data_IF_035761761752
#
_entry.id   IF_035761761752
#
_cell.length_a   1.000
_cell.length_b   1.000
_cell.length_c   1.000
_cell.angle_alpha   90.00
_cell.angle_beta   90.00
_cell.angle_gamma   90.00
#
_symmetry.space_group_name_H-M   'P 1'
#
loop_
_entity.id
_entity.type
_entity.pdbx_description
1 polymer ?
#
# COMPACT_ATOMS: atom_id res chain seq x y z
N UNK A 1 21.09 8.91 21.09
CA UNK A 1 19.32 9.13 20.84
C UNK A 1 18.96 9.68 19.76
N UNK A 2 18.34 8.70 18.93
CA UNK A 2 17.51 9.16 17.67
C UNK A 2 16.74 10.14 18.11
N UNK A 3 16.41 11.14 17.47
CA UNK A 3 15.10 11.89 18.09
C UNK A 3 14.23 11.38 17.38
N UNK A 4 12.88 10.65 18.11
CA UNK A 4 11.44 10.09 18.03
C UNK A 4 10.95 11.17 17.10
N UNK A 5 10.74 10.78 16.02
CA UNK A 5 9.78 10.75 14.65
C UNK A 5 8.83 11.67 15.15
N UNK A 6 8.42 12.72 15.31
CA UNK A 6 6.68 13.45 15.64
C UNK A 6 6.03 13.67 14.17
N UNK A 7 5.32 13.38 13.84
CA UNK A 7 4.40 13.91 12.69
C UNK A 7 3.20 13.84 12.68
N UNK A 8 2.68 14.72 11.93
CA UNK A 8 1.16 14.29 12.08
C UNK A 8 0.66 14.99 10.20
N UNK A 9 -0.92 14.55 10.05
CA UNK A 9 -1.60 14.44 8.71
C UNK A 9 -2.98 15.27 9.16
N UNK A 10 -3.55 16.19 8.14
CA UNK A 10 -4.52 17.17 8.99
C UNK A 10 -5.59 16.70 7.74
N UNK A 11 -7.01 16.74 8.21
CA UNK A 11 -8.02 17.07 6.91
C UNK A 11 -8.49 18.16 7.50
N UNK A 12 -10.16 19.09 7.21
CA UNK A 12 -10.41 20.26 7.63
C UNK A 12 -10.76 19.86 8.93
N UNK A 13 -11.17 18.82 9.73
CA UNK A 13 -11.50 18.74 10.79
C UNK A 13 -11.01 17.99 12.09
N UNK A 14 -10.02 16.90 10.91
CA UNK A 14 -9.73 16.66 12.20
C UNK A 14 -7.93 16.26 12.11
N UNK A 15 -6.97 16.13 12.97
CA UNK A 15 -5.60 15.74 12.41
C UNK A 15 -4.88 14.39 13.55
N UNK A 16 -4.56 13.87 12.79
CA UNK A 16 -3.65 12.56 13.74
C UNK A 16 -2.28 12.80 13.26
N UNK A 17 -1.71 12.55 14.18
CA UNK A 17 -0.65 12.42 14.72
C UNK A 17 -0.20 11.41 14.90
N UNK A 18 1.36 10.73 14.68
CA UNK A 18 1.55 9.52 15.00
C UNK A 18 3.39 9.91 15.19
N UNK A 19 4.10 8.84 15.71
CA UNK A 19 5.52 8.99 16.41
C UNK A 19 6.04 7.49 15.95
N UNK A 20 7.19 7.62 16.44
CA UNK A 20 8.08 6.14 16.27
C UNK A 20 8.05 5.84 17.69
N UNK A 21 8.05 4.56 17.98
CA UNK A 21 7.92 4.00 19.30
C UNK A 21 9.87 4.26 19.88
N UNK A 22 9.32 4.83 20.88
CA UNK A 22 10.97 4.96 21.57
C UNK A 22 11.49 3.28 22.13
N UNK A 23 12.56 3.33 21.98
CA UNK A 23 13.02 2.36 22.26
C UNK A 23 12.66 1.50 23.46
N UNK A 24 13.29 2.13 24.80
CA UNK A 24 12.45 1.91 26.28
C UNK A 24 11.11 1.66 25.91
N UNK A 25 10.34 2.12 25.50
CA UNK A 25 8.69 1.29 25.25
C UNK A 25 8.37 0.49 25.26
N UNK A 26 7.51 -0.05 25.41
CA UNK A 26 6.68 -1.41 26.02
C UNK A 26 5.12 -1.42 25.23
N UNK A 27 4.47 -2.81 25.41
CA UNK A 27 3.10 -2.48 24.43
C UNK A 27 2.77 -1.78 25.61
N UNK A 28 2.91 -1.48 27.38
CA UNK A 28 2.30 -1.02 28.62
C UNK A 28 2.31 0.56 28.35
N UNK A 29 3.51 0.80 27.67
CA UNK A 29 3.44 2.43 27.70
C UNK A 29 2.36 3.55 27.36
N UNK A 30 2.29 4.38 28.47
CA UNK A 30 1.26 5.13 28.30
C UNK A 30 1.66 6.89 27.82
N UNK A 31 1.02 7.14 26.59
CA UNK A 31 1.78 8.55 26.23
C UNK A 31 0.48 9.38 26.86
N UNK A 32 0.48 10.68 27.31
CA UNK A 32 -0.44 11.45 27.22
C UNK A 32 0.43 13.02 26.44
N UNK A 33 -1.19 13.14 25.74
CA UNK A 33 -1.50 13.73 24.12
C UNK A 33 -2.11 14.91 24.32
N UNK A 34 -1.83 16.32 24.67
CA UNK A 34 -2.92 17.68 24.19
C UNK A 34 -2.78 17.95 23.01
N UNK A 35 -3.70 19.18 23.30
CA UNK A 35 -4.06 20.28 22.11
C UNK A 35 -4.09 21.36 22.57
N UNK A 36 -2.94 21.97 22.19
CA UNK A 36 -2.89 23.74 22.65
C UNK A 36 -2.72 23.63 24.19
N UNK A 37 -2.32 22.80 24.93
CA UNK A 37 -2.21 22.69 26.38
C UNK A 37 -3.20 22.80 26.82
N UNK A 38 -4.64 22.20 26.29
CA UNK A 38 -5.69 21.90 27.12
C UNK A 38 -5.63 20.42 27.78
N UNK A 39 -6.85 19.57 27.90
CA UNK A 39 -7.26 18.34 28.48
C UNK A 39 -6.21 17.60 27.99
N UNK A 40 -5.43 16.87 28.63
CA UNK A 40 -5.03 15.77 27.84
C UNK A 40 -5.52 14.49 27.70
N UNK A 41 -5.27 13.47 27.01
CA UNK A 41 -5.81 12.11 26.63
C UNK A 41 -4.60 11.13 26.84
N UNK A 42 -4.89 10.09 26.80
CA UNK A 42 -4.25 9.36 27.08
C UNK A 42 -4.21 8.11 26.30
N UNK A 43 -3.34 7.31 25.19
CA UNK A 43 -3.15 6.33 24.91
C UNK A 43 -1.86 5.26 24.81
N UNK A 44 -1.92 3.67 24.64
CA UNK A 44 -1.06 3.24 24.89
C UNK A 44 -0.45 3.21 23.18
N UNK A 45 -1.43 3.62 22.23
CA UNK A 45 -0.65 3.42 20.79
C UNK A 45 0.30 4.94 20.45
N UNK A 46 1.25 4.30 19.53
CA UNK A 46 1.81 5.80 18.94
C UNK A 46 1.26 6.46 18.09
N UNK A 47 -0.33 6.94 17.99
CA UNK A 47 -0.66 7.20 17.42
C UNK A 47 -1.95 8.01 18.54
N UNK A 48 -2.64 9.34 17.50
CA UNK A 48 -3.76 9.84 18.32
C UNK A 48 -4.66 10.54 17.37
N UNK A 49 -5.83 10.52 16.87
CA UNK A 49 -6.30 11.51 16.25
C UNK A 49 -7.39 12.79 16.42
N UNK A 50 -7.19 13.53 16.62
CA UNK A 50 -8.11 14.82 16.83
C UNK A 50 -9.25 15.06 16.21
N UNK A 51 -10.30 14.67 16.54
CA UNK A 51 -11.69 15.55 15.54
C UNK A 51 -12.45 16.55 15.94
N UNK A 52 -13.42 16.83 15.36
CA UNK A 52 -14.15 18.49 15.41
C UNK A 52 -13.08 19.67 15.58
N UNK A 53 -12.08 19.49 15.04
CA UNK A 53 -11.40 20.62 14.80
C UNK A 53 -11.60 21.69 13.76
N UNK A 54 -11.26 23.24 14.07
CA UNK A 54 -11.75 24.05 13.08
C UNK A 54 -11.16 24.02 11.79
N UNK A 55 -11.50 24.14 10.67
CA UNK A 55 -10.50 23.76 9.70
C UNK A 55 -9.99 25.37 9.02
N UNK A 56 -8.66 25.22 8.74
CA UNK A 56 -7.33 26.70 8.52
C UNK A 56 -7.43 27.12 9.79
N UNK A 57 -6.71 26.11 10.31
CA UNK A 57 -6.49 26.84 12.23
C UNK A 57 -5.48 25.90 12.68
N UNK A 58 -4.71 26.73 12.97
CA UNK A 58 -3.04 26.29 13.92
C UNK A 58 -3.44 25.63 14.79
N UNK A 59 -2.73 24.57 15.23
CA UNK A 59 -2.68 23.56 16.81
C UNK A 59 -1.20 23.21 17.03
N UNK A 60 -1.07 23.90 18.55
CA UNK A 60 0.15 22.99 19.41
C UNK A 60 -0.11 21.69 19.28
N UNK A 61 0.33 20.42 19.06
CA UNK A 61 0.04 19.13 19.77
C UNK A 61 1.36 18.82 20.28
N UNK A 62 1.03 18.08 21.65
CA UNK A 62 1.98 17.96 22.26
C UNK A 62 1.85 16.62 22.80
N UNK A 63 3.38 15.85 22.59
CA UNK A 63 2.94 14.47 23.21
C UNK A 63 4.36 14.26 24.06
N UNK A 64 3.87 14.22 25.45
CA UNK A 64 4.39 14.51 26.04
C UNK A 64 5.84 13.39 26.62
N UNK A 65 7.60 13.63 26.65
CA UNK A 65 8.31 12.55 26.45
C UNK A 65 8.52 12.13 25.01
N UNK A 66 7.46 13.05 23.93
CA UNK A 66 8.39 12.64 23.05
C UNK A 66 8.56 14.06 21.97
N UNK A 67 7.51 14.64 22.45
CA UNK A 67 7.54 16.42 21.82
C UNK A 67 6.15 17.18 21.05
N UNK A 68 6.68 18.49 20.71
CA UNK A 68 5.95 19.08 20.18
C UNK A 68 5.77 19.57 19.10
N UNK A 69 4.54 19.39 18.23
CA UNK A 69 4.68 19.71 16.77
C UNK A 69 3.17 20.57 16.52
N UNK A 70 3.60 21.65 15.66
CA UNK A 70 2.54 22.57 15.16
C UNK A 70 2.21 22.24 13.89
N UNK A 71 0.55 22.26 13.97
CA UNK A 71 -0.40 21.91 13.18
C UNK A 71 -0.88 22.81 12.57
N UNK A 72 -1.31 22.49 11.01
CA UNK A 72 -2.40 23.96 10.45
C UNK A 72 -3.53 22.52 9.59
N UNK A 73 -4.79 22.77 10.23
CA UNK A 73 -5.91 21.97 9.29
C UNK A 73 -5.79 22.53 8.36
N UNK A 74 -6.04 21.43 7.15
CA UNK A 74 -6.82 22.03 5.74
C UNK A 74 -8.33 23.11 5.75
N UNK A 75 -7.76 23.86 5.06
CA UNK A 75 -9.15 24.76 4.43
C UNK A 75 -10.58 23.86 4.37
N UNK A 76 -11.82 24.04 5.00
CA UNK A 76 -12.96 23.56 3.84
C UNK A 76 -13.03 23.93 2.52
N UNK A 77 -12.85 22.67 2.45
CA UNK A 77 -13.09 22.56 0.59
C UNK A 77 -14.60 22.59 -0.01
N UNK A 78 -15.06 23.12 -0.99
CA UNK A 78 -16.41 23.20 -1.90
C UNK A 78 -16.54 22.04 -2.42
N UNK A 79 -17.29 21.06 -2.03
CA UNK A 79 -18.13 19.56 -2.47
C UNK A 79 -18.70 19.63 -4.15
N UNK A 80 -17.83 18.93 -4.96
CA UNK A 80 -18.46 18.81 -5.88
C UNK A 80 -19.03 17.26 -5.91
N UNK A 81 -20.36 17.29 -5.89
CA UNK A 81 -21.05 16.03 -5.81
C UNK A 81 -21.31 15.86 -7.20
N UNK A 82 -20.41 14.17 -6.89
CA UNK A 82 -20.86 13.24 -8.51
C UNK A 82 -21.72 13.29 -8.73
N UNK A 83 -22.80 13.23 -8.16
CA UNK A 83 -24.55 12.79 -8.60
C UNK A 83 -25.38 14.07 -8.84
N UNK A 84 -24.78 15.75 -8.76
CA UNK A 84 -25.25 16.59 -9.50
C UNK A 84 -24.97 17.15 -10.74
N UNK A 85 -25.22 18.04 -11.47
CA UNK A 85 -25.71 18.42 -12.83
C UNK A 85 -23.33 19.31 -12.23
N UNK A 86 -22.63 18.83 -13.33
CA UNK A 86 -22.71 18.39 -14.78
C UNK A 86 -22.73 16.77 -14.64
N UNK A 87 -22.68 16.27 -13.50
CA UNK A 87 -21.78 15.19 -13.73
C UNK A 87 -22.78 14.15 -14.06
N UNK A 88 -23.94 14.35 -12.91
CA UNK A 88 -25.06 13.04 -12.81
C UNK A 88 -24.84 11.90 -12.80
N UNK A 89 -23.81 11.53 -11.98
CA UNK A 89 -23.75 10.08 -11.63
C UNK A 89 -24.71 9.32 -11.16
N UNK A 90 -24.94 8.09 -11.50
CA UNK A 90 -26.13 7.53 -11.05
C UNK A 90 -25.28 6.38 -9.64
N UNK A 91 -25.61 6.47 -8.44
CA UNK A 91 -25.46 5.68 -7.51
C UNK A 91 -26.60 3.97 -7.42
N UNK A 92 -26.64 3.02 -8.54
CA UNK A 92 -27.62 2.52 -8.42
C UNK A 92 -26.61 0.76 -8.42
N UNK A 93 -25.44 0.95 -9.01
CA UNK A 93 -24.39 -0.26 -9.50
C UNK A 93 -24.32 -1.02 -10.17
N UNK A 94 -25.33 -0.08 -11.34
CA UNK A 94 -25.56 -0.49 -12.88
C UNK A 94 -25.32 0.29 -13.94
N UNK A 95 -25.35 1.29 -13.77
CA UNK A 95 -25.22 2.59 -14.52
C UNK A 95 -23.22 2.40 -14.90
N UNK A 96 -22.66 2.51 -15.88
CA UNK A 96 -21.14 2.95 -16.10
C UNK A 96 -21.15 4.76 -15.98
N UNK A 97 -20.41 5.00 -15.27
CA UNK A 97 -20.25 6.45 -14.72
C UNK A 97 -18.07 6.82 -15.05
N UNK A 98 -17.66 6.10 -15.48
CA UNK A 98 -16.41 6.26 -15.68
C UNK A 98 -16.48 7.86 -16.53
N UNK A 99 -17.08 8.02 -17.60
CA UNK A 99 -16.46 9.69 -18.25
C UNK A 99 -17.43 10.62 -17.25
N UNK A 100 -18.54 10.63 -16.27
CA UNK A 100 -19.08 11.32 -15.74
C UNK A 100 -17.90 11.66 -14.58
N UNK A 101 -17.65 10.43 -13.87
CA UNK A 101 -16.71 10.86 -12.51
C UNK A 101 -15.07 11.21 -12.75
N UNK A 102 -14.83 11.00 -14.25
CA UNK A 102 -13.14 11.35 -14.36
C UNK A 102 -13.39 12.79 -14.81
N UNK A 103 -14.63 13.23 -15.40
CA UNK A 103 -15.16 15.01 -15.40
C UNK A 103 -14.97 15.56 -14.23
N UNK A 104 -15.77 14.61 -13.29
CA UNK A 104 -15.65 15.30 -11.78
C UNK A 104 -14.31 15.36 -11.24
N UNK A 105 -13.29 14.71 -11.50
CA UNK A 105 -12.37 14.53 -11.20
C UNK A 105 -11.45 15.82 -12.09
N UNK A 106 -11.33 15.47 -12.67
CA UNK A 106 -10.62 16.61 -13.80
C UNK A 106 -10.90 18.03 -13.41
N UNK A 107 -12.05 18.56 -12.97
CA UNK A 107 -12.77 19.74 -13.02
C UNK A 107 -12.54 19.52 -10.66
N UNK A 108 -11.62 18.94 -10.34
CA UNK A 108 -11.52 19.09 -8.79
C UNK A 108 -10.24 20.44 -8.86
N UNK A 109 -10.47 21.30 -8.30
CA UNK A 109 -9.02 22.05 -7.86
C UNK A 109 -8.98 22.31 -6.42
N UNK A 110 -7.77 22.82 -6.19
CA UNK A 110 -7.06 22.75 -5.14
C UNK A 110 -7.63 22.85 -3.93
N UNK A 111 -8.82 23.93 -4.15
CA UNK A 111 -9.90 24.33 -3.08
C UNK A 111 -11.19 23.32 -3.10
N UNK A 112 -11.42 22.35 -4.11
CA UNK A 112 -12.54 21.45 -4.08
C UNK A 112 -11.93 19.87 -3.51
N UNK A 113 -13.35 19.38 -3.39
CA UNK A 113 -13.54 17.59 -2.94
C UNK A 113 -14.38 16.99 -3.55
N UNK A 114 -13.96 16.29 -4.55
CA UNK A 114 -14.92 15.21 -5.30
C UNK A 114 -15.64 14.13 -4.05
N UNK A 115 -16.69 14.47 -4.20
CA UNK A 115 -17.90 13.75 -3.02
C UNK A 115 -18.62 13.20 -3.80
N UNK A 116 -18.85 11.54 -2.82
CA UNK A 116 -19.53 10.63 -2.78
C UNK A 116 -20.61 10.50 -1.90
N UNK A 117 -22.13 11.07 -2.18
CA UNK A 117 -22.96 10.64 -1.24
C UNK A 117 -23.15 8.67 -1.10
N UNK A 118 -24.11 8.70 -0.06
CA UNK A 118 -24.37 6.67 -0.46
C UNK A 118 -24.73 6.85 -1.67
N UNK A 119 -24.20 5.29 -2.32
CA UNK A 119 -24.50 4.70 -3.21
C UNK A 119 -23.88 3.93 -3.72
N UNK A 120 -23.70 3.07 -4.92
CA UNK A 120 -22.99 2.17 -5.81
C UNK A 120 -22.60 2.65 -7.02
N UNK A 121 -21.19 3.55 -7.23
CA UNK A 121 -20.86 4.12 -8.38
C UNK A 121 -20.00 3.17 -9.45
N UNK A 122 -20.72 1.84 -10.39
CA UNK A 122 -20.11 1.66 -11.22
C UNK A 122 -18.95 2.60 -12.19
N UNK A 123 -18.05 2.08 -12.42
CA UNK A 123 -17.01 2.83 -13.48
C UNK A 123 -15.40 2.02 -13.89
N UNK A 124 -14.93 2.20 -15.02
CA UNK A 124 -13.86 1.87 -15.34
C UNK A 124 -12.41 2.62 -14.56
N UNK A 125 -11.70 2.39 -15.01
CA UNK A 125 -10.20 3.42 -14.30
C UNK A 125 -10.48 4.58 -14.81
N UNK A 126 -10.06 5.07 -13.71
CA UNK A 126 -10.07 7.33 -13.44
C UNK A 126 -8.62 7.07 -12.65
N UNK A 127 -8.33 8.36 -13.19
CA UNK A 127 -6.90 8.85 -13.07
C UNK A 127 -7.41 10.09 -11.88
N UNK A 128 -6.17 10.24 -11.51
CA UNK A 128 -6.04 11.55 -10.43
C UNK A 128 -5.17 12.29 -10.72
N UNK A 129 -5.03 13.61 -10.27
CA UNK A 129 -4.24 14.43 -10.12
C UNK A 129 -3.76 15.28 -9.13
N UNK A 130 -2.53 16.16 -9.45
CA UNK A 130 -2.22 16.56 -8.23
C UNK A 130 -2.85 17.76 -7.60
N UNK A 131 -2.99 17.90 -6.09
CA UNK A 131 -3.73 18.46 -5.40
C UNK A 131 -5.26 18.35 -5.49
N UNK A 132 -5.64 17.08 -5.26
CA UNK A 132 -6.95 16.78 -5.17
C UNK A 132 -7.30 15.89 -3.97
N UNK A 133 -8.44 16.05 -3.56
CA UNK A 133 -9.18 15.57 -2.74
C UNK A 133 -10.96 14.45 -3.17
N UNK A 134 -10.43 13.30 -2.38
CA UNK A 134 -11.93 12.78 -3.09
C UNK A 134 -12.27 12.15 -1.46
N UNK A 135 -13.66 12.34 -1.17
CA UNK A 135 -14.50 11.86 -0.10
C UNK A 135 -15.34 11.12 -0.40
N UNK A 136 -15.41 9.69 0.10
CA UNK A 136 -16.11 8.54 -0.04
C UNK A 136 -17.14 8.54 1.54
N UNK A 137 -18.32 8.99 1.30
CA UNK A 137 -19.56 8.98 2.62
C UNK A 137 -19.60 7.47 3.28
N UNK A 138 -19.71 7.50 4.04
CA UNK A 138 -20.29 5.84 4.67
C UNK A 138 -21.24 5.57 3.68
N UNK A 139 -21.24 4.46 3.69
CA UNK A 139 -22.14 3.83 2.33
C UNK A 139 -22.06 4.00 0.96
N UNK A 140 -21.06 4.82 1.16
CA UNK A 140 -20.41 5.10 -0.63
C UNK A 140 -19.38 4.41 -1.01
N UNK A 141 -20.04 3.34 -2.34
CA UNK A 141 -18.91 2.30 -3.15
C UNK A 141 -18.84 3.40 -4.57
N UNK A 142 -17.22 3.30 -4.80
CA UNK A 142 -16.52 3.00 -6.05
C UNK A 142 -16.45 1.74 -6.54
N UNK A 143 -17.27 1.38 -7.34
CA UNK A 143 -17.18 0.04 -7.53
C UNK A 143 -16.73 -0.03 -9.63
N UNK A 144 -15.69 -0.94 -9.30
CA UNK A 144 -14.80 -1.34 -10.43
C UNK A 144 -15.63 -2.06 -11.65
N UNK A 145 -15.71 -2.13 -12.76
CA UNK A 145 -16.39 -2.85 -13.52
C UNK A 145 -15.57 -3.72 -13.73
N UNK A 146 -16.31 -5.22 -13.99
CA UNK A 146 -15.24 -6.11 -14.43
C UNK A 146 -15.01 -6.51 -15.77
N UNK A 147 -15.35 -5.75 -16.58
CA UNK A 147 -14.82 -5.44 -18.20
C UNK A 147 -13.43 -5.12 -18.05
N UNK A 148 -12.76 -5.99 -18.78
CA UNK A 148 -11.34 -5.53 -19.46
C UNK A 148 -11.09 -4.29 -20.00
N UNK A 149 -11.83 -3.94 -21.20
CA UNK A 149 -11.97 -2.78 -21.56
C UNK A 149 -12.41 -1.44 -20.86
N UNK A 150 -12.69 -1.29 -20.03
CA UNK A 150 -13.20 -0.30 -19.03
C UNK A 150 -11.51 -0.34 -18.24
N UNK A 151 -10.70 -0.72 -18.41
CA UNK A 151 -9.14 -0.31 -18.34
C UNK A 151 -8.05 -0.10 -18.94
N UNK A 152 -8.73 0.28 -20.22
CA UNK A 152 -7.79 0.93 -21.46
C UNK A 152 -7.86 2.11 -21.51
N UNK A 153 -6.90 2.75 -21.92
CA UNK A 153 -5.76 2.53 -22.79
C UNK A 153 -4.65 1.86 -21.71
N UNK A 154 -3.96 0.54 -22.36
CA UNK A 154 -2.75 0.28 -20.84
C UNK A 154 -1.69 1.54 -20.29
N UNK A 155 -1.50 1.46 -19.55
CA UNK A 155 -0.21 2.15 -18.99
C UNK A 155 1.23 1.64 -18.84
N UNK A 156 2.31 2.57 -18.57
CA UNK A 156 3.47 1.52 -18.65
C UNK A 156 3.36 2.19 -16.82
N UNK A 157 3.50 0.64 -16.17
CA UNK A 157 3.86 0.36 -14.74
C UNK A 157 4.68 -0.43 -14.57
N UNK A 158 4.84 -0.76 -13.09
CA UNK A 158 5.23 -2.63 -12.97
C UNK A 158 5.10 -3.35 -12.59
N UNK A 159 4.89 -4.55 -12.65
CA UNK A 159 4.50 -6.20 -11.90
C UNK A 159 5.52 -6.98 -11.89
N UNK A 160 5.20 -7.21 -10.35
CA UNK A 160 6.74 -8.07 -10.24
C UNK A 160 7.86 -8.07 -10.26
N UNK A 161 8.23 -6.85 -10.12
CA UNK A 161 9.48 -5.83 -10.05
C UNK A 161 10.09 -5.42 -11.52
N UNK A 162 8.86 -5.63 -12.51
CA UNK A 162 9.59 -5.19 -13.90
C UNK A 162 8.43 -4.31 -14.52
N UNK A 163 9.11 -3.49 -15.16
CA UNK A 163 8.57 -1.78 -15.73
C UNK A 163 7.60 -2.57 -16.91
N UNK A 164 6.77 -2.57 -17.03
CA UNK A 164 5.79 -3.50 -18.46
C UNK A 164 4.35 -2.21 -19.03
N UNK A 165 3.74 -2.62 -19.97
CA UNK A 165 2.78 -2.20 -20.28
C UNK A 165 1.61 -3.17 -19.41
N UNK A 166 0.69 -2.30 -18.32
CA UNK A 166 -0.26 -3.13 -17.89
C UNK A 166 -1.48 -2.27 -18.22
N UNK A 167 -2.89 -2.96 -17.61
CA UNK A 167 -3.69 -2.14 -17.95
C UNK A 167 -3.94 -1.61 -16.57
N UNK A 168 -4.83 -0.58 -16.43
CA UNK A 168 -5.10 0.42 -15.51
C UNK A 168 -5.58 0.09 -14.27
N UNK A 169 -5.40 0.85 -13.20
CA UNK A 169 -5.71 0.13 -11.86
C UNK A 169 -7.14 0.65 -11.96
N UNK A 170 -8.33 0.26 -10.90
CA UNK A 170 -9.31 1.49 -10.51
C UNK A 170 -8.75 2.99 -10.69
N UNK A 171 -8.01 3.20 -9.04
CA UNK A 171 -7.38 4.78 -9.28
C UNK A 171 -6.20 4.70 -9.89
N UNK A 172 -5.60 5.93 -10.80
CA UNK A 172 -3.97 5.71 -10.95
C UNK A 172 -3.64 7.17 -10.81
N UNK A 173 -2.08 7.17 -10.51
CA UNK A 173 -1.83 8.60 -10.24
C UNK A 173 -0.66 8.65 -10.66
N UNK A 174 -0.28 9.62 -11.17
CA UNK A 174 1.10 9.93 -11.75
C UNK A 174 1.41 8.99 -12.76
N UNK A 175 2.90 9.18 -13.46
CA UNK A 175 3.12 8.78 -14.56
C UNK A 175 4.52 8.21 -14.19
N UNK A 176 4.82 6.69 -14.55
CA UNK A 176 5.91 5.56 -13.99
C UNK A 176 7.26 6.30 -14.93
N UNK A 177 8.58 6.77 -14.42
CA UNK A 177 9.47 7.14 -14.17
C UNK A 177 10.72 7.03 -13.41
N UNK A 178 11.52 5.89 -13.56
CA UNK A 178 12.72 5.49 -12.97
C UNK A 178 13.43 6.35 -12.71
N UNK A 179 13.80 7.44 -13.61
CA UNK A 179 14.96 8.16 -13.96
C UNK A 179 14.15 9.82 -12.99
N UNK A 180 13.26 9.92 -12.93
CA UNK A 180 12.69 11.19 -12.31
C UNK A 180 12.05 11.16 -11.20
N UNK A 181 11.85 12.38 -10.57
CA UNK A 181 11.01 12.61 -9.24
C UNK A 181 9.76 12.17 -9.08
N UNK A 182 9.17 12.87 -8.29
CA UNK A 182 7.56 12.78 -8.10
C UNK A 182 6.75 13.68 -9.21
N UNK A 183 6.13 13.12 -9.91
CA UNK A 183 5.34 14.13 -10.84
C UNK A 183 3.51 14.37 -10.51
N UNK A 184 3.31 13.68 -9.43
CA UNK A 184 1.68 13.75 -8.55
C UNK A 184 1.89 13.93 -7.89
N UNK A 185 1.13 15.00 -6.88
CA UNK A 185 1.47 15.22 -5.52
C UNK A 185 0.26 15.85 -4.72
N UNK A 186 0.15 15.56 -3.24
CA UNK A 186 -1.06 16.20 -2.32
C UNK A 186 -2.30 16.09 -2.52
N UNK A 187 -2.64 14.54 -2.78
CA UNK A 187 -3.58 13.68 -2.70
C UNK A 187 -4.23 13.15 -1.60
N UNK A 188 -5.57 13.55 -1.38
CA UNK A 188 -6.11 12.63 -0.22
C UNK A 188 -7.14 12.34 -0.34
N UNK A 189 -7.39 10.76 -0.39
CA UNK A 189 -8.32 9.45 -0.45
C UNK A 189 -9.05 9.54 0.76
N UNK A 190 -9.97 9.87 1.45
CA UNK A 190 -10.50 9.61 2.33
C UNK A 190 -11.98 9.38 2.87
N UNK A 191 -12.68 9.28 3.81
CA UNK A 191 -14.00 8.72 4.47
C UNK A 191 -14.03 7.95 5.11
N UNK A 192 -15.10 7.26 4.64
CA UNK A 192 -15.97 5.69 5.41
C UNK A 192 -16.79 4.91 4.65
N UNK A 193 -16.95 5.42 3.15
CA UNK A 193 -16.56 4.52 2.41
C UNK A 193 -16.18 3.75 1.59
N UNK A 194 -16.39 2.66 0.47
CA UNK A 194 -15.57 1.83 0.35
C UNK A 194 -14.91 2.00 -1.75
N UNK A 195 -13.59 1.81 -1.85
CA UNK A 195 -13.34 1.39 -3.01
C UNK A 195 -12.98 0.19 -3.04
N UNK A 196 -13.75 -0.86 -4.46
CA UNK A 196 -14.07 -2.27 -4.56
C UNK A 196 -13.86 -2.24 -6.31
N UNK A 197 -12.69 -3.24 -6.09
CA UNK A 197 -12.43 -3.06 -7.79
C UNK A 197 -13.21 -4.10 -8.56
N UNK A 198 -12.67 -4.75 -9.96
CA UNK A 198 -13.63 -5.68 -10.77
C UNK A 198 -13.18 -7.03 -9.85
N UNK A 199 -12.61 -6.84 -8.86
CA UNK A 199 -12.21 -8.86 -8.47
C UNK A 199 -11.30 -9.77 -8.73
N UNK A 200 -11.65 -10.67 -8.82
CA UNK A 200 -11.57 -11.91 -9.12
C UNK A 200 -12.05 -12.14 -10.82
N UNK A 201 -13.19 -11.83 -10.94
CA UNK A 201 -13.78 -11.63 -12.34
C UNK A 201 -13.33 -10.74 -13.67
N UNK A 202 -12.32 -9.75 -12.92
CA UNK A 202 -11.69 -9.13 -13.62
C UNK A 202 -10.65 -9.63 -13.79
N UNK A 203 -9.93 -10.10 -13.21
CA UNK A 203 -8.48 -10.47 -12.71
C UNK A 203 -8.80 -11.80 -14.03
N UNK A 204 -9.39 -12.70 -13.82
CA UNK A 204 -9.51 -13.83 -14.63
C UNK A 204 -9.52 -13.19 -16.75
N UNK A 205 -10.34 -12.61 -16.68
CA UNK A 205 -10.72 -12.52 -17.99
C UNK A 205 -9.36 -11.52 -18.45
N UNK A 206 -8.51 -10.85 -18.21
CA UNK A 206 -7.65 -10.10 -18.11
C UNK A 206 -6.54 -11.17 -18.51
N UNK A 207 -5.94 -12.07 -17.60
CA UNK A 207 -5.42 -13.62 -17.94
C UNK A 207 -5.88 -13.68 -18.94
N UNK A 208 -6.84 -14.35 -19.04
CA UNK A 208 -7.34 -14.90 -20.41
C UNK A 208 -7.14 -14.24 -21.34
N UNK A 209 -7.11 -12.89 -21.67
CA UNK A 209 -6.89 -12.07 -22.66
C UNK A 209 -5.75 -12.18 -22.93
N UNK A 210 -4.78 -12.42 -21.89
CA UNK A 210 -3.14 -11.83 -22.16
C UNK A 210 -2.63 -13.14 -22.37
N UNK A 211 -3.14 -14.52 -22.15
CA UNK A 211 -2.83 -15.62 -22.48
C UNK A 211 -3.03 -15.87 -24.21
N UNK A 212 -3.95 -15.71 -24.42
CA UNK A 212 -4.30 -15.79 -26.18
C UNK A 212 -3.44 -14.49 -26.73
N UNK A 213 -3.22 -13.68 -26.47
CA UNK A 213 -1.97 -12.46 -26.84
C UNK A 213 -0.81 -13.28 -27.20
N UNK A 214 -0.54 -13.64 -26.27
CA UNK A 214 0.70 -14.54 -25.68
C UNK A 214 0.89 -15.96 -26.00
N UNK A 215 -0.10 -16.38 -26.79
CA UNK A 215 -0.05 -17.95 -27.04
C UNK A 215 1.31 -18.44 -28.12
N UNK A 216 1.63 -17.40 -28.75
CA UNK A 216 2.79 -18.20 -30.06
C UNK A 216 4.15 -17.95 -29.03
N UNK A 217 4.37 -16.82 -28.33
CA UNK A 217 4.92 -16.64 -26.99
C UNK A 217 5.42 -17.90 -25.78
N UNK A 218 4.48 -18.56 -25.22
CA UNK A 218 4.23 -19.14 -24.47
C UNK A 218 4.85 -20.51 -24.44
N UNK A 219 4.20 -20.93 -25.95
CA UNK A 219 4.64 -22.01 -27.15
C UNK A 219 6.07 -22.19 -26.91
N UNK A 220 6.97 -21.14 -27.34
CA UNK A 220 8.33 -20.95 -27.88
C UNK A 220 8.72 -20.74 -26.24
N UNK A 221 8.30 -20.22 -25.50
CA UNK A 221 9.71 -20.30 -24.32
C UNK A 221 8.54 -21.18 -23.15
N UNK A 222 8.34 -22.63 -23.54
CA UNK A 222 7.62 -23.19 -22.36
C UNK A 222 8.27 -23.70 -21.31
N UNK A 223 10.06 -23.63 -21.90
CA UNK A 223 10.76 -24.23 -20.62
C UNK A 223 10.99 -23.05 -19.36
N UNK A 224 10.84 -21.41 -19.87
CA UNK A 224 10.38 -20.66 -19.03
C UNK A 224 9.12 -21.11 -18.09
N UNK A 225 8.09 -21.08 -18.97
CA UNK A 225 6.92 -21.52 -18.37
C UNK A 225 6.67 -22.30 -17.07
N UNK A 226 7.85 -23.44 -17.65
CA UNK A 226 7.88 -24.53 -16.22
C UNK A 226 8.30 -24.01 -15.31
N UNK A 227 9.12 -23.37 -15.00
CA UNK A 227 9.82 -22.67 -14.01
C UNK A 227 9.32 -21.63 -13.17
N UNK A 228 8.06 -21.18 -13.72
CA UNK A 228 6.71 -20.48 -13.35
C UNK A 228 6.45 -21.22 -11.97
N UNK A 229 5.66 -20.30 -10.83
CA UNK A 229 4.39 -21.06 -9.94
C UNK A 229 3.23 -21.74 -10.59
N UNK A 230 2.68 -20.91 -12.02
CA UNK A 230 2.14 -22.12 -12.11
C UNK A 230 1.42 -21.39 -14.06
N UNK A 231 0.74 -21.65 -14.80
CA UNK A 231 0.48 -20.61 -16.16
C UNK A 231 0.44 -19.64 -16.42
N UNK A 232 -0.86 -18.98 -15.39
CA UNK A 232 -1.26 -17.55 -14.97
C UNK A 232 0.01 -16.60 -14.76
N UNK A 233 1.39 -17.12 -14.74
CA UNK A 233 2.15 -16.38 -13.85
C UNK A 233 2.28 -15.31 -14.79
N UNK A 234 3.23 -15.54 -16.32
CA UNK A 234 3.32 -14.40 -17.19
C UNK A 234 2.05 -14.05 -17.45
N UNK A 235 1.05 -14.31 -18.25
CA UNK A 235 -0.26 -13.79 -18.85
C UNK A 235 -0.98 -12.86 -17.35
N UNK A 236 -0.81 -13.28 -16.06
CA UNK A 236 -1.36 -12.48 -14.90
C UNK A 236 -0.40 -11.03 -14.85
N UNK A 237 0.80 -11.24 -15.46
CA UNK A 237 1.44 -9.69 -14.87
C UNK A 237 1.12 -8.37 -15.53
N UNK A 238 -0.06 -8.14 -16.13
CA UNK A 238 -0.28 -7.25 -16.92
C UNK A 238 -1.69 -6.87 -16.18
N UNK A 239 -2.34 -6.95 -15.19
CA UNK A 239 -3.00 -6.64 -14.32
C UNK A 239 -3.30 -5.36 -13.95
N UNK A 240 -4.25 -4.43 -13.61
CA UNK A 240 -4.31 -3.56 -12.89
C UNK A 240 -4.26 -3.76 -11.48
N UNK A 241 -4.54 -2.92 -10.47
CA UNK A 241 -4.30 -3.08 -9.05
C UNK A 241 -5.57 -2.73 -9.11
N UNK A 242 -6.03 -2.32 -7.62
CA UNK A 242 -6.74 -1.45 -7.14
C UNK A 242 -6.86 0.45 -7.07
N UNK A 243 -5.24 0.79 -6.53
CA UNK A 243 -5.08 1.85 -6.40
C UNK A 243 -3.31 1.68 -6.95
N UNK A 244 -2.62 2.44 -8.11
CA UNK A 244 -1.64 2.44 -8.74
C UNK A 244 -1.00 3.73 -8.51
N UNK A 245 0.22 4.13 -7.83
CA UNK A 245 0.82 5.47 -7.90
C UNK A 245 1.76 5.08 -8.36
N UNK A 246 2.17 6.34 -9.14
CA UNK A 246 3.53 6.29 -9.98
C UNK A 246 4.12 7.24 -9.86
N UNK A 247 5.40 7.44 -9.11
CA UNK A 247 5.91 8.98 -8.61
C UNK A 247 4.94 9.55 -8.19
N UNK A 248 4.53 9.05 -6.97
CA UNK A 248 3.58 10.13 -6.10
C UNK A 248 4.64 10.58 -4.88
N UNK A 249 4.03 11.60 -4.58
CA UNK A 249 4.54 12.29 -3.20
C UNK A 249 3.17 12.52 -2.47
N UNK A 250 3.73 12.85 -0.98
CA UNK A 250 2.54 13.15 0.10
C UNK A 250 0.80 13.10 -0.68
N UNK A 251 0.94 11.96 -0.46
CA UNK A 251 -0.24 11.13 -0.51
C UNK A 251 -1.06 10.58 0.62
N UNK A 252 -2.04 10.53 1.21
CA UNK A 252 -2.78 10.23 2.40
C UNK A 252 -3.86 9.29 1.51
N UNK A 253 -4.25 8.14 2.47
CA UNK A 253 -5.24 7.49 2.53
C UNK A 253 -5.83 6.93 3.65
N UNK A 254 -6.81 7.48 4.19
CA UNK A 254 -7.46 6.98 5.58
C UNK A 254 -8.82 6.88 5.84
N UNK A 255 -9.40 6.49 6.63
CA UNK A 255 -10.51 5.41 7.01
C UNK A 255 -11.13 4.62 6.15
N UNK A 256 -10.71 4.31 4.88
CA UNK A 256 -11.45 3.92 3.55
C UNK A 256 -11.43 2.77 3.42
N UNK A 257 -12.38 1.40 3.42
CA UNK A 257 -12.52 -0.15 2.99
C UNK A 257 -11.87 0.49 1.55
N UNK A 258 -10.46 -0.45 1.14
CA UNK A 258 -10.14 -1.11 0.17
C UNK A 258 -10.18 -2.10 -0.30
N UNK A 259 -10.83 -3.01 -1.37
CA UNK A 259 -10.88 -3.83 -1.59
C UNK A 259 -10.95 -4.54 -3.04
N UNK A 260 -11.01 -5.71 -2.89
CA UNK A 260 -11.65 -6.45 -4.66
C UNK A 260 -10.27 -5.56 -5.90
N UNK A 261 -8.79 -5.50 -5.96
CA UNK A 261 -8.56 -5.40 -6.73
C UNK A 261 -7.99 -6.63 -8.00
N UNK A 262 -7.87 -6.49 -9.20
CA UNK A 262 -7.11 -7.62 -10.12
C UNK A 262 -5.96 -8.17 -9.34
N UNK A 263 -5.19 -7.22 -8.84
CA UNK A 263 -4.29 -7.89 -8.19
C UNK A 263 -4.07 -7.47 -6.62
N UNK A 264 -2.83 -6.69 -6.45
CA UNK A 264 -2.55 -5.85 -5.28
C UNK A 264 -3.51 -4.94 -5.14
N UNK A 265 -3.83 -4.20 -3.90
CA UNK A 265 -4.57 -3.45 -3.43
C UNK A 265 -4.02 -2.24 -3.81
N UNK A 266 -3.14 -1.49 -2.66
CA UNK A 266 -2.34 -0.38 -3.13
C UNK A 266 -1.00 -0.56 -3.12
N UNK A 267 -0.31 -0.03 -4.54
CA UNK A 267 0.68 -0.16 -5.27
C UNK A 267 1.73 0.95 -5.12
N UNK A 268 2.86 1.19 -5.02
CA UNK A 268 3.25 2.78 -5.18
C UNK A 268 5.01 2.97 -5.20
N UNK A 269 4.79 2.91 -6.70
CA UNK A 269 6.21 2.80 -7.41
C UNK A 269 6.81 4.13 -7.40
N UNK A 270 8.17 4.14 -6.93
CA UNK A 270 8.75 5.31 -6.97
C UNK A 270 8.36 6.58 -6.13
N UNK A 271 7.04 6.00 -5.44
CA UNK A 271 6.97 7.08 -4.08
C UNK A 271 7.48 7.75 -3.23
N UNK A 272 6.98 8.79 -2.58
CA UNK A 272 7.63 9.71 -1.13
C UNK A 272 6.53 10.10 -0.40
N UNK A 273 6.76 9.48 0.79
CA UNK A 273 5.86 10.72 2.03
C UNK A 273 4.58 10.28 1.15
N UNK A 274 3.94 8.74 1.78
CA UNK A 274 2.90 8.08 1.57
C UNK A 274 2.18 7.89 3.03
N UNK A 275 1.25 8.03 3.21
CA UNK A 275 0.55 7.77 4.61
C UNK A 275 -0.52 6.93 4.22
N UNK A 276 -1.25 5.52 4.83
CA UNK A 276 -2.11 5.02 4.89
C UNK A 276 -2.41 5.05 6.39
N UNK A 277 -3.47 4.61 6.97
CA UNK A 277 -4.19 5.16 8.01
C UNK A 277 -5.63 5.00 8.26
N UNK A 278 -6.14 4.11 9.60
CA UNK A 278 -7.31 3.61 9.65
C UNK A 278 -8.27 3.20 8.64
N UNK A 279 -7.43 2.03 7.88
CA UNK A 279 -8.41 1.67 6.36
C UNK A 279 -8.35 0.20 6.72
N UNK A 280 -8.86 -0.40 5.95
CA UNK A 280 -9.36 -1.46 5.82
C UNK A 280 -9.03 -2.34 4.45
N UNK A 281 -8.11 -3.16 4.53
CA UNK A 281 -7.40 -3.94 3.15
C UNK A 281 -7.95 -5.20 2.60
N UNK A 282 -8.94 -5.95 2.00
CA UNK A 282 -9.89 -7.17 1.52
C UNK A 282 -9.49 -7.36 -0.42
N UNK A 283 -8.69 -8.60 -0.06
CA UNK A 283 -8.36 -9.29 -1.30
C UNK A 283 -8.53 -10.79 -1.39
N UNK A 284 -9.95 -10.88 -0.70
CA UNK A 284 -10.11 -12.67 -0.04
C UNK A 284 -10.43 -13.47 -1.68
N UNK A 285 -9.51 -14.39 -2.12
CA UNK A 285 -9.49 -14.97 -3.02
C UNK A 285 -9.46 -14.36 -4.65
N UNK A 286 -8.45 -13.37 -4.40
CA UNK A 286 -7.75 -12.54 -5.69
C UNK A 286 -6.76 -13.44 -5.37
N UNK A 287 -5.75 -13.75 -6.88
CA UNK A 287 -4.27 -14.12 -6.90
C UNK A 287 -3.46 -13.13 -7.04
N UNK A 288 -2.05 -13.05 -6.06
CA UNK A 288 -1.68 -11.99 -5.53
C UNK A 288 -2.32 -10.81 -4.95
N UNK A 289 -3.10 -11.00 -4.38
CA UNK A 289 -4.02 -10.19 -3.75
C UNK A 289 -3.44 -9.80 -2.28
N UNK A 290 -2.42 -8.73 -2.37
CA UNK A 290 -2.10 -8.22 -1.38
C UNK A 290 -2.12 -7.22 -1.23
N UNK A 291 -2.05 -6.31 0.12
CA UNK A 291 -3.01 -5.40 0.92
C UNK A 291 -2.04 -3.85 0.32
N UNK A 292 -0.75 -3.84 0.56
CA UNK A 292 0.14 -2.72 0.67
C UNK A 292 1.79 -2.66 0.25
N UNK A 293 1.76 -2.41 -0.92
CA UNK A 293 2.90 -2.64 -1.33
C UNK A 293 4.02 -1.40 -1.82
N UNK A 294 4.88 -0.69 -1.01
CA UNK A 294 5.57 -0.24 -1.48
C UNK A 294 7.17 -0.54 -1.79
N UNK A 295 6.85 -0.02 -3.41
CA UNK A 295 8.07 -0.51 -4.44
C UNK A 295 9.21 0.89 -4.88
N UNK A 296 9.97 0.08 -4.31
CA UNK A 296 11.46 1.20 -4.64
C UNK A 296 10.76 2.71 -4.07
N UNK A 297 10.11 2.80 -3.10
CA UNK A 297 9.63 4.20 -2.44
C UNK A 297 9.85 4.12 -1.28
N UNK A 298 9.88 5.53 -0.55
CA UNK A 298 10.79 6.09 0.51
C UNK A 298 9.41 6.77 1.32
N UNK A 299 9.68 7.04 2.46
CA UNK A 299 8.87 7.61 3.47
C UNK A 299 7.34 7.21 3.35
N UNK A 300 7.65 6.12 3.58
CA UNK A 300 5.72 5.26 3.52
C UNK A 300 5.57 4.85 5.08
N UNK A 301 4.24 5.25 5.76
CA UNK A 301 3.82 4.55 6.97
C UNK A 301 2.59 4.41 6.56
N UNK A 302 2.10 3.47 7.31
CA UNK A 302 0.94 2.17 7.95
C UNK A 302 0.77 2.28 8.86
N UNK A 303 -0.51 2.61 9.33
CA UNK A 303 -0.87 2.13 10.91
C UNK A 303 -2.47 2.24 10.90
N UNK A 304 -2.90 1.31 11.96
CA UNK A 304 -3.92 1.08 12.83
C UNK A 304 -5.32 0.78 11.44
N UNK A 305 -4.45 -0.32 10.41
CA UNK A 305 -4.85 -0.76 9.63
C UNK A 305 -5.09 -1.97 9.63
N UNK A 306 -6.57 -3.01 9.17
CA UNK A 306 -6.96 -3.83 8.77
C UNK A 306 -6.78 -4.84 7.87
N UNK A 307 -6.21 -5.81 8.13
CA UNK A 307 -6.05 -6.71 6.83
C UNK A 307 -6.86 -8.34 6.91
N UNK A 308 -7.25 -8.65 5.59
CA UNK A 308 -8.05 -9.90 5.34
C UNK A 308 -7.60 -10.06 3.89
N UNK A 309 -6.43 -10.22 3.48
CA UNK A 309 -5.73 -10.51 2.26
C UNK A 309 -5.72 -12.17 1.88
N UNK A 310 -5.95 -12.38 0.85
CA UNK A 310 -5.27 -13.74 0.24
C UNK A 310 -3.82 -13.91 -0.31
N UNK A 311 -3.04 -12.83 -0.24
CA UNK A 311 -1.59 -13.08 -0.34
C UNK A 311 -0.76 -12.39 1.15
N UNK A 312 0.08 -11.32 0.81
CA UNK A 312 0.72 -10.60 2.01
C UNK A 312 0.00 -9.36 2.39
N UNK A 313 -0.34 -9.26 3.66
CA UNK A 313 -1.05 -8.19 3.67
C UNK A 313 0.00 -6.60 3.73
N UNK A 314 0.93 -6.71 3.65
CA UNK A 314 2.06 -5.80 3.45
C UNK A 314 3.16 -6.51 2.49
N UNK A 315 3.37 -6.26 1.04
CA UNK A 315 4.79 -6.52 0.69
C UNK A 315 5.81 -5.32 0.22
N UNK A 316 7.43 -5.02 1.03
CA UNK A 316 7.79 -4.21 0.64
C UNK A 316 9.04 -4.92 0.09
N UNK A 317 8.88 -4.05 -1.55
CA UNK A 317 9.58 -4.56 -2.56
C UNK A 317 10.23 -3.47 -3.18
N UNK A 318 11.27 -3.77 -3.67
CA UNK A 318 12.19 -2.67 -4.70
C UNK A 318 12.52 -2.93 -6.35
N UNK A 319 11.59 -3.66 -7.02
CA UNK A 319 12.08 -4.64 -8.04
C UNK A 319 12.84 -5.66 -8.35
N UNK A 320 12.87 -6.45 -9.21
CA UNK A 320 13.40 -7.60 -9.46
C UNK A 320 14.37 -7.57 -10.56
N UNK A 321 15.65 -8.56 -10.50
CA UNK A 321 16.86 -8.78 -11.30
C UNK A 321 16.00 -8.99 -12.76
N UNK A 322 16.72 -8.86 -13.62
CA UNK A 322 18.17 -7.87 -13.87
C UNK A 322 17.45 -5.91 -13.74
N UNK A 323 16.42 -5.90 -13.97
CA UNK A 323 16.37 -4.40 -13.97
C UNK A 323 16.00 -3.82 -12.95
N UNK A 324 15.92 -4.24 -11.48
CA UNK A 324 15.36 -3.46 -10.58
C UNK A 324 17.26 -3.28 -9.95
N UNK A 325 18.17 -4.43 -10.30
CA UNK A 325 19.29 -3.89 -9.82
C UNK A 325 19.84 -2.63 -10.88
N UNK A 326 19.91 -2.48 -11.88
CA UNK A 326 19.78 -1.55 -13.22
C UNK A 326 19.28 -0.05 -12.46
N UNK A 327 18.16 -0.24 -12.27
CA UNK A 327 18.07 0.92 -11.83
C UNK A 327 18.14 1.44 -10.26
N UNK A 328 18.43 0.31 -9.43
CA UNK A 328 18.87 0.61 -8.22
C UNK A 328 18.02 1.79 -7.23
N UNK A 329 17.02 1.63 -7.22
CA UNK A 329 15.88 2.32 -6.07
C UNK A 329 15.78 1.80 -4.94
N UNK A 330 15.88 1.64 -3.91
CA UNK A 330 15.91 1.39 -2.65
C UNK A 330 14.61 1.52 -2.05
N UNK A 331 13.58 1.08 -1.89
CA UNK A 331 12.90 0.86 0.00
C UNK A 331 13.44 1.23 0.72
N UNK A 332 12.80 2.43 1.46
CA UNK A 332 13.38 2.95 2.85
C UNK A 332 12.37 3.92 3.64
N UNK A 333 13.36 3.62 4.67
CA UNK A 333 12.04 4.66 5.79
C UNK A 333 10.75 4.00 5.78
N UNK A 334 10.36 2.87 6.21
CA UNK A 334 9.01 2.26 6.01
C UNK A 334 8.73 1.62 7.50
N UNK A 335 7.37 2.00 8.21
CA UNK A 335 7.14 1.95 9.41
C UNK A 335 6.23 1.76 8.97
N UNK A 336 5.30 0.44 9.86
CA UNK A 336 4.23 -0.32 9.97
C UNK A 336 4.22 -0.40 11.28
N UNK A 337 2.81 -0.22 12.23
CA UNK A 337 2.37 -0.06 13.70
C UNK A 337 0.79 -0.18 13.30
N UNK A 338 0.76 -0.68 14.51
CA UNK A 338 -0.58 -0.74 15.21
C UNK A 338 -1.57 -1.85 13.81
N UNK A 339 -1.18 -2.30 13.51
CA UNK A 339 -1.80 -3.61 12.40
C UNK A 339 -2.26 -4.23 12.81
N UNK A 340 -3.66 -4.76 12.27
CA UNK A 340 -4.15 -6.16 12.26
C UNK A 340 -4.51 -7.18 11.47
N UNK A 341 -3.98 -8.27 11.08
CA UNK A 341 -4.56 -9.18 9.96
C UNK A 341 -5.49 -10.11 10.46
N UNK A 342 -6.08 -10.81 9.57
CA UNK A 342 -7.43 -11.66 10.06
C UNK A 342 -6.92 -12.98 8.34
N UNK A 343 -5.96 -12.73 8.21
CA UNK A 343 -5.59 -13.82 7.25
C UNK A 343 -3.98 -13.77 6.66
N UNK A 344 -4.55 -14.31 5.48
CA UNK A 344 -3.27 -13.98 4.27
C UNK A 344 -1.52 -14.25 4.49
N UNK A 345 -0.53 -13.95 4.00
CA UNK A 345 0.51 -14.70 4.56
C UNK A 345 0.96 -13.66 5.60
N UNK A 346 0.72 -12.16 5.77
CA UNK A 346 1.30 -11.43 7.04
C UNK A 346 2.30 -10.28 6.65
N UNK A 347 3.35 -9.84 6.94
CA UNK A 347 4.28 -8.90 6.39
C UNK A 347 5.62 -9.35 5.86
N UNK A 348 5.40 -8.89 4.35
CA UNK A 348 6.56 -9.77 3.99
C UNK A 348 7.87 -8.27 3.47
N UNK A 349 9.10 -8.51 3.51
CA UNK A 349 9.98 -7.70 2.63
C UNK A 349 10.48 -9.04 1.78
N UNK A 350 10.69 -8.08 0.67
CA UNK A 350 11.09 -9.28 -0.82
C UNK A 350 9.71 -10.23 -1.43
N UNK A 351 9.71 -11.20 -2.25
CA UNK A 351 11.32 -11.35 -2.88
C UNK A 351 11.71 -10.31 -4.04
N UNK A 352 10.62 -9.12 -4.35
CA UNK A 352 11.13 -8.45 -5.25
C UNK A 352 12.06 -7.14 -4.45
N UNK A 353 13.52 -7.24 -4.15
CA UNK A 353 14.43 -6.59 -3.30
C UNK A 353 15.70 -5.81 -4.19
N UNK A 354 15.46 -6.33 -5.62
CA UNK A 354 16.84 -6.36 -6.64
C UNK A 354 17.48 -4.67 -5.83
N UNK A 355 16.12 -3.81 -5.91
CA UNK A 355 16.99 -2.39 -5.52
C UNK A 355 17.39 -2.08 -4.66
N UNK A 356 17.41 -3.14 -4.00
CA UNK A 356 17.60 -2.99 -2.40
C UNK A 356 16.43 -2.42 -1.09
N UNK A 357 16.14 -2.42 0.34
CA UNK A 357 15.31 -2.56 1.17
C UNK A 357 16.10 -1.98 2.09
N UNK A 358 16.04 -1.03 3.12
CA UNK A 358 16.47 -0.73 4.26
C UNK A 358 15.69 0.37 5.29
N UNK A 359 16.07 0.27 6.73
CA UNK A 359 15.31 1.10 7.01
C UNK A 359 13.92 0.84 7.41
N UNK A 360 13.98 -0.40 8.03
CA UNK A 360 12.41 -0.81 8.00
C UNK A 360 12.25 -1.04 9.47
N UNK A 361 10.73 -0.34 9.86
CA UNK A 361 10.02 -0.41 11.48
C UNK A 361 9.08 -1.02 11.70
N UNK A 362 8.40 -2.35 12.07
CA UNK A 362 7.23 -2.95 12.35
C UNK A 362 7.34 -2.98 13.66
N UNK A 363 5.88 -1.82 14.22
CA UNK A 363 5.82 -2.56 15.85
C UNK A 363 4.38 -2.31 15.81
N UNK A 364 3.78 -3.08 17.43
CA UNK A 364 2.73 -2.97 17.92
C UNK A 364 1.53 -3.91 16.83
N UNK A 365 2.21 -4.28 16.19
CA UNK A 365 1.34 -5.63 15.23
C UNK A 365 1.01 -6.65 15.78
N UNK A 366 -1.28 -7.25 15.50
CA UNK A 366 -1.16 -8.57 15.77
C UNK A 366 -1.62 -8.66 14.35
N UNK A 367 -0.79 -9.74 13.62
CA UNK A 367 -1.00 -10.75 12.33
C UNK A 367 -1.06 -11.95 12.47
N UNK A 368 -1.64 -12.54 14.49
CA UNK A 368 -1.14 -13.62 14.82
C UNK A 368 -1.99 -14.76 13.74
N UNK A 369 -3.24 -14.55 12.94
CA UNK A 369 -4.28 -15.27 12.08
C UNK A 369 -3.49 -15.23 10.47
N UNK A 370 -2.15 -15.08 10.10
CA UNK A 370 -2.01 -15.17 9.32
C UNK A 370 -1.29 -16.15 8.89
N UNK A 371 -0.95 -16.82 7.78
CA UNK A 371 -0.01 -17.70 7.72
C UNK A 371 1.07 -17.97 8.06
N UNK A 372 1.75 -16.78 7.15
CA UNK A 372 3.42 -16.93 7.55
C UNK A 372 4.17 -15.86 8.39
N UNK A 373 2.91 -15.01 8.90
CA UNK A 373 3.79 -13.88 10.24
C UNK A 373 4.47 -12.94 9.19
N UNK A 374 6.02 -12.78 9.89
CA UNK A 374 6.78 -11.69 9.40
C UNK A 374 7.47 -12.54 8.62
N UNK A 375 8.11 -12.36 7.15
CA UNK A 375 8.87 -13.07 6.13
C UNK A 375 9.78 -12.04 5.67
N UNK A 376 10.52 -11.94 5.09
CA UNK A 376 12.06 -11.52 4.72
C UNK A 376 12.37 -12.65 4.15
N UNK A 377 12.25 -12.25 2.47
CA UNK A 377 12.59 -13.36 1.00
C UNK A 377 13.37 -12.70 0.16
N UNK A 378 14.32 -13.71 -0.29
CA UNK A 378 14.87 -13.14 -1.49
C UNK A 378 14.97 -14.64 -2.18
N UNK A 379 15.35 -14.61 -3.59
CA UNK A 379 16.29 -15.75 -4.41
C UNK A 379 17.98 -15.39 -4.64
N UNK A 380 18.39 -16.59 -5.17
CA UNK A 380 20.09 -16.23 -5.36
C UNK A 380 20.23 -15.51 -6.32
N UNK A 381 18.90 -15.34 -7.51
CA UNK A 381 19.17 -14.30 -8.48
C UNK A 381 19.26 -12.96 -7.99
N UNK A 382 18.36 -12.75 -7.27
CA UNK A 382 17.96 -11.12 -6.93
C UNK A 382 19.01 -10.26 -6.40
N UNK A 383 19.90 -10.57 -6.11
CA UNK A 383 20.98 -9.65 -5.93
C UNK A 383 20.51 -8.55 -4.97
N UNK A 384 21.04 -7.36 -4.45
CA UNK A 384 20.38 -6.10 -4.11
C UNK A 384 20.46 -6.73 -2.06
N UNK A 385 19.74 -5.60 -1.51
CA UNK A 385 20.07 -6.07 -0.17
C UNK A 385 18.85 -6.00 0.92
N UNK A 386 18.62 -6.96 1.98
CA UNK A 386 17.58 -6.19 2.98
C UNK A 386 18.52 -5.65 4.18
N UNK A 387 18.59 -4.42 4.56
CA UNK A 387 19.28 -4.62 6.05
C UNK A 387 18.54 -3.17 6.95
N UNK A 388 18.89 -3.13 8.24
CA UNK A 388 18.28 -2.33 8.90
C UNK A 388 16.94 -2.16 9.47
N UNK A 389 15.97 -3.78 9.86
CA UNK A 389 15.11 -4.02 9.78
C UNK A 389 14.64 -4.48 11.56
N UNK A 390 14.20 -3.63 11.86
CA UNK A 390 13.47 -3.55 13.54
C UNK A 390 11.88 -3.95 13.31
N UNK A 391 11.83 -5.30 14.17
CA UNK A 391 10.71 -5.74 14.87
C UNK A 391 10.06 -5.67 16.38
N UNK A 392 9.10 -4.99 16.84
CA UNK A 392 9.06 -5.08 18.12
C UNK A 392 7.53 -5.26 18.14
N UNK A 393 7.44 -5.86 19.31
CA UNK A 393 5.84 -5.89 20.50
C UNK A 393 5.04 -6.78 19.86
N UNK A 394 5.48 -7.65 18.59
CA UNK A 394 4.43 -8.05 17.69
C UNK A 394 3.96 -9.68 18.00
N UNK A 395 2.91 -9.58 17.79
CA UNK A 395 2.34 -11.24 17.52
C UNK A 395 1.89 -11.36 16.41
N UNK A 396 2.61 -12.99 16.00
CA UNK A 396 2.49 -13.58 15.13
C UNK A 396 3.04 -14.82 14.77
N UNK A 397 2.77 -15.49 13.59
CA UNK A 397 2.46 -17.12 13.99
C UNK A 397 4.35 -17.66 13.62
N UNK A 398 4.77 -16.90 13.15
CA UNK A 398 6.64 -17.31 12.82
C UNK A 398 7.32 -16.22 11.88
N UNK A 399 8.53 -16.22 12.37
CA UNK A 399 9.43 -15.55 11.54
C UNK A 399 10.55 -16.30 10.77
N UNK A 400 10.14 -15.86 9.70
CA UNK A 400 11.26 -16.87 8.46
C UNK A 400 12.03 -15.67 8.02
N UNK A 401 13.07 -15.88 7.64
CA UNK A 401 14.32 -15.27 6.95
C UNK A 401 15.00 -16.69 5.96
N UNK A 402 14.53 -16.57 4.71
CA UNK A 402 15.02 -17.27 4.02
C UNK A 402 14.94 -17.35 2.31
N UNK A 403 15.25 -18.20 1.83
CA UNK A 403 15.15 -17.89 -0.19
C UNK A 403 14.20 -19.03 -0.15
N UNK A 404 13.30 -18.12 -1.53
CA UNK A 404 12.11 -19.05 -1.78
C UNK A 404 12.23 -19.52 -3.06
N UNK A 405 11.98 -20.47 -4.17
CA UNK A 405 12.02 -21.21 -5.25
C UNK A 405 11.27 -20.92 -6.49
N UNK A 406 10.36 -19.80 -6.13
CA UNK A 406 9.23 -19.20 -7.16
C UNK A 406 9.84 -18.06 -7.37
N UNK A 407 9.25 -17.28 -8.44
CA UNK A 407 9.52 -15.94 -9.15
C UNK A 407 11.28 -15.69 -9.27
N UNK A 408 11.54 -17.11 -9.27
CA UNK A 408 13.53 -16.95 -9.70
C UNK A 408 13.65 -17.21 -10.81
N UNK A 409 13.00 -16.31 -12.32
CA UNK A 409 13.13 -16.24 -13.66
C UNK A 409 14.10 -14.81 -13.65
N UNK A 410 14.37 -14.67 -14.82
CA UNK A 410 15.12 -13.74 -15.01
C UNK A 410 16.73 -13.78 -15.38
N UNK A 411 17.81 -13.02 -15.63
CA UNK A 411 19.16 -13.04 -15.81
C UNK A 411 19.39 -12.58 -14.13
N UNK A 412 20.51 -13.68 -13.67
CA UNK A 412 21.12 -13.02 -12.37
C UNK A 412 21.76 -12.06 -12.14
N UNK A 413 21.35 -11.25 -10.75
CA UNK A 413 22.32 -10.38 -10.71
C UNK A 413 24.36 -10.43 -10.61
N UNK A 414 25.37 -9.93 -10.75
CA UNK A 414 26.07 -10.08 -10.46
C UNK A 414 26.78 -10.36 -9.20
N UNK A 415 26.16 -9.69 -7.75
CA UNK A 415 26.44 -10.46 -6.70
C UNK A 415 25.49 -11.26 -6.16
N UNK A 416 25.35 -11.70 -5.00
CA UNK A 416 24.57 -12.71 -4.09
C UNK A 416 23.66 -11.50 -3.47
N UNK A 417 22.33 -11.59 -2.81
CA UNK A 417 21.70 -10.96 -1.88
C UNK A 417 22.53 -11.18 -0.86
N UNK A 418 22.13 -9.92 0.17
CA UNK A 418 22.92 -10.01 1.35
C UNK A 418 21.71 -9.62 2.20
N UNK A 419 21.88 -10.06 3.74
CA UNK A 419 20.95 -9.92 4.71
C UNK A 419 21.60 -9.21 6.03
N UNK A 420 21.53 -8.05 6.53
CA UNK A 420 22.35 -7.83 7.73
C UNK A 420 21.25 -6.76 8.28
N UNK A 421 21.98 -6.68 9.60
CA UNK A 421 21.02 -5.72 10.74
C UNK A 421 19.81 -5.72 11.02
N UNK A 422 19.20 -7.20 11.57
CA UNK A 422 18.09 -7.41 12.32
C UNK A 422 17.77 -7.18 13.60
N UNK A 423 17.14 -6.26 13.85
CA UNK A 423 16.43 -6.14 15.40
C UNK A 423 15.32 -6.86 15.79
N UNK A 424 15.33 -8.07 16.10
CA UNK A 424 14.00 -8.52 16.70
C UNK A 424 13.88 -8.50 18.50
N UNK A 425 12.71 -7.95 18.91
CA UNK A 425 12.45 -7.33 20.26
C UNK A 425 11.05 -7.38 20.64
N UNK A 426 11.04 -8.43 21.66
CA UNK A 426 9.38 -8.22 22.49
C UNK A 426 8.26 -9.59 21.58
N UNK A 427 8.46 -10.37 20.41
CA UNK A 427 8.29 -11.30 19.96
C UNK A 427 7.41 -11.81 20.64
N UNK A 428 6.17 -12.42 20.50
CA UNK A 428 4.85 -12.93 20.62
C UNK A 428 4.55 -13.96 19.66
N UNK A 429 5.18 -14.94 19.52
CA UNK A 429 4.87 -16.36 18.71
C UNK A 429 4.05 -17.29 18.43
N UNK A 430 3.06 -17.03 18.14
CA UNK A 430 1.66 -17.91 18.06
C UNK A 430 1.87 -19.68 17.06
N UNK A 431 2.66 -19.65 16.96
CA UNK A 431 3.24 -21.03 15.38
C UNK A 431 3.54 -21.95 16.95
N UNK A 432 3.14 -23.51 16.26
CA UNK A 432 3.61 -24.61 16.92
C UNK A 432 5.05 -24.76 16.85
N UNK A 433 5.83 -24.24 17.64
CA UNK A 433 7.32 -25.58 17.53
C UNK A 433 6.96 -26.20 16.65
N UNK A 434 7.67 -26.19 14.88
CA UNK A 434 8.06 -27.19 14.08
C UNK A 434 9.93 -27.29 14.37
N UNK A 435 9.50 -28.64 15.42
CA UNK A 435 11.29 -29.20 15.09
C UNK A 435 11.58 -29.49 14.34
N UNK A 436 12.35 -28.65 13.39
CA UNK A 436 12.94 -29.60 12.50
C UNK A 436 12.55 -27.99 11.54
N UNK A 437 13.72 -26.82 11.71
CA UNK A 437 14.01 -25.28 10.95
C UNK A 437 15.40 -25.30 10.92
N UNK A 438 16.29 -25.81 10.31
CA UNK A 438 17.54 -25.25 10.30
C UNK A 438 17.60 -23.87 9.59
N UNK A 439 18.22 -23.37 9.96
CA UNK A 439 18.18 -21.75 10.01
C UNK A 439 19.58 -21.80 9.11
N UNK A 440 19.05 -21.98 7.46
CA UNK A 440 20.48 -22.42 6.69
C UNK A 440 20.71 -21.00 7.11
N UNK A 441 22.01 -20.56 7.44
CA UNK A 441 22.66 -19.15 6.97
C UNK A 441 23.47 -19.26 5.72
N UNK A 442 22.39 -18.27 4.98
CA UNK A 442 22.98 -17.79 3.93
C UNK A 442 24.24 -17.27 3.41
N UNK A 443 25.72 -17.63 4.11
CA UNK A 443 26.69 -17.30 3.79
C UNK A 443 27.16 -16.83 2.44
#
# INVERSE_FOLDING_TARGET
MESVLLSARCTANTATVFWNKPENATADTVYEVSLDGGHSVHTNRTHYTFTELIPNTEYCVTVYSIGSIHICTLPARRRIYVTEEPYNAVGDGKTLNTAALQQAFTDCGPNDEVYFPAGIYLTGALDLHSCMSVCLEKDAVLQGSSDPTDYLPRIWSRFEGTEQECYRSLLNAGQLDHTAGANCENILLYGKGTISGGGHVLAERMIDIERENLREYLAQNAALVATCENDRTIPGRVRGRLINLSNCSRIRITGLTLQNGAAWNVHMIYCDDIVTDHCTLRSGGIWNGDGWDPDSSTNCTLFATEFETEDDSVAIKSGKNPEGNAINRPTKHICVFDCHSNGGHGICIGSEMSGGVADVQIWDCDIAASSNGIEIKGTPKRGGYVRNVTVRDCTFPRLLIHSVPYNDDGIPAPEQPYFEDFHFERLHLTGQKQEHGTVESVA
#
